data_IF_989128068874
#
_entry.id   IF_989128068874
#
_cell.length_a   1.000
_cell.length_b   1.000
_cell.length_c   1.000
_cell.angle_alpha   90.00
_cell.angle_beta   90.00
_cell.angle_gamma   90.00
#
_symmetry.space_group_name_H-M   'P 1'
#
loop_
_entity.id
_entity.type
_entity.pdbx_description
1 polymer ?
#
# COMPACT_ATOMS: atom_id res chain seq x y z
N UNK A 1 14.69 15.84 0.54
CA UNK A 1 13.75 15.36 -0.37
C UNK A 1 12.61 16.72 -1.24
N UNK A 2 12.95 16.91 -2.08
CA UNK A 2 12.52 18.16 -2.67
C UNK A 2 10.89 17.75 -3.52
N UNK A 3 10.60 18.79 -3.85
CA UNK A 3 9.16 18.62 -4.38
C UNK A 3 9.20 17.87 -5.65
N UNK A 4 9.61 17.73 -6.65
CA UNK A 4 9.88 17.57 -7.74
C UNK A 4 10.26 15.79 -7.58
N UNK A 5 11.39 15.45 -6.75
CA UNK A 5 11.37 13.81 -6.56
C UNK A 5 10.29 13.48 -5.81
N UNK A 6 9.20 14.49 -4.84
CA UNK A 6 8.20 13.55 -4.52
C UNK A 6 7.25 13.35 -5.61
N UNK A 7 7.19 14.24 -6.53
CA UNK A 7 6.53 14.34 -7.30
C UNK A 7 6.51 13.17 -8.53
N UNK A 8 7.96 13.14 -8.80
CA UNK A 8 8.43 12.00 -9.35
C UNK A 8 7.94 10.64 -8.89
N UNK A 9 8.72 10.56 -7.88
CA UNK A 9 7.88 9.18 -7.18
C UNK A 9 6.09 9.21 -7.47
N UNK A 10 5.34 9.97 -7.35
CA UNK A 10 3.71 9.96 -7.08
C UNK A 10 3.43 9.41 -8.79
N UNK A 11 4.08 9.86 -9.91
CA UNK A 11 3.64 9.77 -10.88
C UNK A 11 4.06 8.14 -11.13
N UNK A 12 5.68 7.79 -10.82
CA UNK A 12 5.56 6.36 -10.87
C UNK A 12 4.53 5.40 -10.21
N UNK A 13 4.33 5.70 -9.15
CA UNK A 13 3.20 4.75 -8.45
C UNK A 13 1.74 4.46 -8.84
N UNK A 14 1.48 5.97 -9.46
CA UNK A 14 0.06 5.74 -10.71
C UNK A 14 0.80 5.11 -11.91
N UNK A 15 1.57 5.38 -12.34
CA UNK A 15 1.99 4.22 -13.85
C UNK A 15 2.12 2.57 -13.64
N UNK A 16 2.30 2.43 -12.23
CA UNK A 16 2.78 1.17 -11.93
C UNK A 16 1.45 0.45 -11.42
N UNK A 17 0.35 1.52 -10.68
CA UNK A 17 -0.74 0.77 -10.67
C UNK A 17 -2.06 0.73 -11.57
N UNK A 18 -1.76 1.93 -12.78
CA UNK A 18 -2.74 1.73 -14.20
C UNK A 18 -2.11 0.55 -15.02
N UNK A 19 -0.88 0.49 -14.99
CA UNK A 19 -0.17 -0.54 -15.82
C UNK A 19 -0.77 -2.51 -14.73
N UNK A 20 -0.43 -2.38 -13.09
CA UNK A 20 -1.36 -3.74 -12.66
C UNK A 20 -2.95 -3.67 -12.94
N UNK A 21 -3.48 -2.62 -13.36
CA UNK A 21 -5.10 -2.60 -13.33
C UNK A 21 -4.89 -3.02 -14.76
N UNK A 22 -4.36 -2.50 -15.48
CA UNK A 22 -4.51 -2.87 -17.39
C UNK A 22 -4.04 -4.49 -17.34
N UNK A 23 -2.96 -4.95 -16.79
CA UNK A 23 -2.72 -6.54 -16.61
C UNK A 23 -3.65 -7.34 -16.13
N UNK A 24 -4.98 -6.73 -15.31
CA UNK A 24 -5.59 -7.73 -14.02
C UNK A 24 -5.17 -8.32 -13.27
N UNK A 25 -4.17 -7.39 -12.72
CA UNK A 25 -3.06 -8.14 -11.51
C UNK A 25 -3.57 -7.82 -10.30
N UNK A 26 -4.78 -7.11 -10.46
CA UNK A 26 -5.71 -7.07 -8.65
C UNK A 26 -7.57 -8.13 -9.00
N UNK A 27 -7.00 -8.43 -9.97
CA UNK A 27 -8.80 -9.44 -10.16
C UNK A 27 -9.11 -10.52 -9.58
N UNK A 28 -8.11 -11.31 -9.11
CA UNK A 28 -8.07 -12.42 -8.62
C UNK A 28 -8.37 -12.26 -6.45
N UNK A 29 -7.76 -10.48 -6.23
CA UNK A 29 -7.90 -10.37 -5.08
C UNK A 29 -9.20 -9.12 -4.66
N UNK A 30 -9.77 -8.64 -6.01
CA UNK A 30 -11.02 -8.50 -5.33
C UNK A 30 -12.19 -8.45 -5.23
N UNK A 31 -12.99 -8.07 -4.34
CA UNK A 31 -14.42 -9.17 -4.32
C UNK A 31 -15.24 -7.67 -4.70
N UNK A 32 -15.97 -7.86 -6.34
CA UNK A 32 -16.80 -6.90 -6.64
C UNK A 32 -18.20 -6.74 -5.85
N UNK A 33 -18.38 -5.32 -5.94
CA UNK A 33 -19.63 -5.28 -4.73
C UNK A 33 -20.59 -4.48 -5.85
N UNK A 34 -22.21 -4.70 -6.05
CA UNK A 34 -22.93 -4.12 -6.20
C UNK A 34 -23.34 -2.90 -5.78
N UNK A 35 -23.94 -1.95 -6.40
CA UNK A 35 -23.80 -0.69 -5.94
C UNK A 35 -25.29 0.00 -6.13
N UNK A 36 -26.21 0.38 -5.89
CA UNK A 36 -27.45 0.70 -6.05
C UNK A 36 -27.52 2.35 -5.68
N UNK A 37 -27.58 3.68 -6.60
CA UNK A 37 -27.07 4.19 -6.64
C UNK A 37 -28.26 5.29 -7.00
N UNK A 38 -29.02 5.97 -6.01
CA UNK A 38 -30.35 6.79 -6.44
C UNK A 38 -29.90 8.47 -6.68
N UNK A 39 -30.37 8.86 -7.92
CA UNK A 39 -30.14 10.02 -8.60
C UNK A 39 -31.47 11.14 -9.08
N UNK A 40 -31.46 12.06 -8.79
CA UNK A 40 -32.18 13.23 -9.08
C UNK A 40 -31.82 13.30 -11.39
N UNK A 41 -32.87 13.13 -11.69
CA UNK A 41 -32.88 13.72 -13.22
C UNK A 41 -34.01 14.17 -13.54
N UNK A 42 -34.12 15.88 -14.40
CA UNK A 42 -35.58 15.82 -14.78
C UNK A 42 -36.48 15.98 -14.23
N UNK A 43 -36.08 16.16 -12.62
CA UNK A 43 -36.97 16.39 -11.53
C UNK A 43 -37.68 15.06 -10.69
N UNK A 44 -36.76 13.57 -11.42
CA UNK A 44 -37.58 12.71 -11.27
C UNK A 44 -36.49 12.00 -10.50
N UNK A 45 -36.72 11.23 -9.33
CA UNK A 45 -35.94 9.86 -8.98
C UNK A 45 -35.43 8.82 -9.61
N UNK A 46 -34.05 8.91 -9.97
CA UNK A 46 -33.81 7.37 -11.00
C UNK A 46 -33.05 6.81 -9.89
N UNK A 47 -32.85 5.44 -10.30
CA UNK A 47 -32.01 4.26 -9.87
C UNK A 47 -31.15 4.22 -10.73
N UNK A 48 -29.52 3.61 -10.64
CA UNK A 48 -28.62 2.84 -11.42
C UNK A 48 -28.45 2.30 -10.52
N UNK A 49 -28.20 0.87 -11.31
CA UNK A 49 -27.21 -0.68 -10.01
C UNK A 49 -25.90 -0.25 -11.43
N UNK A 50 -25.01 -0.45 -10.66
CA UNK A 50 -23.46 -0.82 -11.08
C UNK A 50 -22.69 -1.78 -10.33
N UNK A 51 -21.59 -2.26 -10.78
CA UNK A 51 -20.61 -3.31 -9.81
C UNK A 51 -19.10 -2.44 -10.09
N UNK A 52 -19.00 -2.38 -8.78
CA UNK A 52 -17.65 -1.47 -8.24
C UNK A 52 -16.60 -2.37 -8.01
N UNK A 53 -15.60 -2.54 -9.16
CA UNK A 53 -14.34 -3.34 -8.60
C UNK A 53 -13.56 -3.26 -9.50
N UNK A 54 -12.99 -2.12 -9.89
CA UNK A 54 -11.81 -1.45 -9.70
C UNK A 54 -11.50 -0.25 -9.17
N UNK A 55 -10.43 -0.05 -8.95
CA UNK A 55 -10.01 1.19 -7.99
C UNK A 55 -10.28 2.40 -8.68
N UNK A 56 -10.80 3.69 -8.38
CA UNK A 56 -10.80 4.76 -8.49
C UNK A 56 -10.05 5.99 -8.60
N UNK A 57 -8.40 5.51 -7.88
CA UNK A 57 -7.87 6.72 -7.21
C UNK A 57 -6.86 6.52 -8.37
N UNK A 58 -6.68 5.72 -9.54
CA UNK A 58 -5.29 5.95 -10.29
C UNK A 58 -6.36 6.76 -11.54
N UNK A 59 -5.32 8.10 -11.66
CA UNK A 59 -5.78 8.80 -12.52
C UNK A 59 -4.71 8.54 -14.13
N UNK A 60 -5.41 8.53 -15.09
CA UNK A 60 -4.92 8.41 -16.29
C UNK A 60 -4.53 9.70 -16.44
N UNK A 61 -3.02 10.05 -17.38
CA UNK A 61 -2.88 11.22 -17.31
C UNK A 61 -2.25 12.22 -16.44
N UNK A 62 -1.83 11.21 -15.66
CA UNK A 62 -1.39 12.10 -14.35
C UNK A 62 0.45 12.16 -14.77
N UNK A 63 1.16 13.52 -14.70
CA UNK A 63 2.06 13.67 -15.10
C UNK A 63 2.78 15.01 -13.96
N UNK A 64 3.91 14.67 -14.28
CA UNK A 64 5.25 15.53 -13.41
C UNK A 64 4.38 17.12 -13.70
N UNK A 65 4.16 17.32 -14.84
CA UNK A 65 4.01 19.64 -15.48
C UNK A 65 2.41 18.99 -14.24
N UNK A 66 1.75 18.27 -14.09
CA UNK A 66 0.66 18.35 -13.88
C UNK A 66 0.75 18.75 -12.11
N UNK A 67 1.15 17.49 -11.75
CA UNK A 67 1.13 17.88 -10.15
C UNK A 67 2.45 19.03 -10.16
N UNK A 68 3.42 19.62 -10.66
CA UNK A 68 3.95 20.87 -10.24
C UNK A 68 3.75 21.79 -10.13
N UNK A 69 2.09 21.90 -10.64
CA UNK A 69 1.06 23.09 -10.39
C UNK A 69 -0.02 23.07 -9.45
N UNK A 70 0.11 21.68 -8.46
CA UNK A 70 -0.53 21.85 -7.29
C UNK A 70 0.07 22.05 -5.99
N UNK A 71 -0.40 23.59 -5.26
CA UNK A 71 -0.14 24.02 -4.20
C UNK A 71 -0.45 23.22 -2.70
N UNK A 72 1.13 23.42 -1.92
CA UNK A 72 1.56 22.77 -1.00
C UNK A 72 0.07 22.67 0.04
N UNK A 73 -0.41 21.61 0.67
CA UNK A 73 -1.33 21.49 1.56
C UNK A 73 -1.40 21.59 2.77
N UNK A 74 0.07 22.06 3.48
CA UNK A 74 0.00 21.68 4.90
C UNK A 74 0.88 23.32 5.24
N UNK A 75 1.94 23.77 4.58
CA UNK A 75 2.75 24.52 4.79
C UNK A 75 2.95 25.50 3.59
N UNK A 76 2.95 26.98 3.68
CA UNK A 76 2.79 27.69 2.23
C UNK A 76 4.42 27.39 1.21
N UNK A 77 4.93 27.29 1.97
CA UNK A 77 6.20 26.76 1.04
C UNK A 77 7.01 25.50 1.73
N UNK A 78 5.60 24.37 1.58
CA UNK A 78 6.15 23.16 1.86
C UNK A 78 6.31 22.57 0.49
N UNK A 79 6.44 21.45 0.12
CA UNK A 79 6.52 20.27 -0.81
C UNK A 79 5.44 19.20 -0.80
N UNK A 80 4.48 18.77 0.22
CA UNK A 80 3.73 17.96 0.27
C UNK A 80 1.98 18.43 -0.24
N UNK A 81 1.71 17.73 -1.59
CA UNK A 81 0.57 18.38 -2.04
C UNK A 81 0.08 17.20 -2.05
N UNK A 82 -1.28 17.23 -2.66
CA UNK A 82 -2.98 16.29 -2.70
C UNK A 82 -2.37 15.28 -3.93
N UNK A 83 -1.29 15.54 -5.11
CA UNK A 83 -1.01 14.83 -5.83
C UNK A 83 0.09 14.04 -5.26
N UNK A 84 1.08 14.16 -4.44
CA UNK A 84 2.00 13.27 -3.75
C UNK A 84 1.89 12.81 -2.14
N UNK A 85 0.27 13.14 -1.76
CA UNK A 85 0.19 12.71 -0.59
C UNK A 85 -1.13 11.24 -1.04
N UNK A 86 -1.23 10.09 -0.22
CA UNK A 86 -2.08 8.72 -0.46
C UNK A 86 -3.30 9.61 -0.20
N UNK A 87 -4.53 9.31 -0.85
CA UNK A 87 -5.66 9.55 -0.89
C UNK A 87 -6.62 8.99 0.41
N UNK A 88 -7.58 10.05 0.65
CA UNK A 88 -8.54 9.60 1.62
C UNK A 88 -9.10 8.49 0.97
N UNK A 89 -9.39 7.26 1.67
CA UNK A 89 -10.58 6.34 0.47
C UNK A 89 -10.85 5.28 1.53
N UNK A 90 -12.55 4.95 1.43
CA UNK A 90 -12.95 3.88 1.51
C UNK A 90 -12.56 2.73 1.39
N UNK A 91 -13.05 1.53 1.90
CA UNK A 91 -12.31 0.32 1.80
C UNK A 91 -12.54 -1.00 3.18
N UNK A 92 -12.31 -2.07 2.40
CA UNK A 92 -12.12 -3.48 3.07
C UNK A 92 -11.63 -4.38 3.11
N UNK A 93 -10.86 -4.99 3.69
CA UNK A 93 -10.18 -6.12 3.58
C UNK A 93 -9.68 -7.05 4.20
N UNK A 94 -9.83 -8.77 4.41
CA UNK A 94 -9.78 -9.41 5.02
C UNK A 94 -8.67 -10.72 4.62
N UNK A 95 -8.04 -11.05 5.99
CA UNK A 95 -6.97 -12.09 5.29
C UNK A 95 -7.30 -13.11 7.00
N UNK A 96 -7.23 -14.14 6.45
CA UNK A 96 -8.10 -15.65 7.51
C UNK A 96 -6.70 -15.93 7.73
N UNK A 97 -6.18 -15.49 9.47
CA UNK A 97 -5.13 -16.25 10.27
C UNK A 97 -5.67 -17.33 11.23
N UNK A 98 -4.83 -18.26 10.85
CA UNK A 98 -5.39 -19.83 11.64
C UNK A 98 -3.66 -20.15 11.85
N UNK A 99 -4.19 -20.99 13.33
CA UNK A 99 -2.83 -21.66 13.73
C UNK A 99 -2.98 -22.95 13.37
N UNK A 100 -1.46 -23.44 13.05
CA UNK A 100 -1.01 -25.00 13.00
C UNK A 100 -2.28 -26.32 13.06
N UNK A 101 -3.19 -25.87 14.51
CA UNK A 101 -4.31 -26.70 14.92
C UNK A 101 -5.42 -26.29 13.79
N UNK A 102 -6.09 -25.29 13.53
CA UNK A 102 -7.22 -24.62 13.26
C UNK A 102 -7.03 -25.40 11.75
N UNK A 103 -5.33 -25.07 11.25
CA UNK A 103 -5.25 -26.26 9.67
C UNK A 103 -5.53 -27.74 9.55
N UNK A 104 -5.44 -27.65 10.26
CA UNK A 104 -5.48 -29.57 10.74
C UNK A 104 -7.11 -30.16 11.18
N UNK A 105 -7.66 -29.37 12.00
CA UNK A 105 -8.81 -29.38 12.12
C UNK A 105 -9.79 -29.27 11.33
N UNK A 106 -9.84 -28.07 9.89
CA UNK A 106 -10.47 -27.80 9.25
C UNK A 106 -10.07 -27.63 7.80
N UNK A 107 -8.63 -28.76 7.86
CA UNK A 107 -8.57 -29.28 6.68
C UNK A 107 -8.07 -27.98 5.47
N UNK A 108 -7.82 -26.80 6.02
CA UNK A 108 -7.48 -25.67 4.96
C UNK A 108 -6.06 -25.82 4.30
N UNK A 109 -5.65 -25.77 3.79
CA UNK A 109 -4.48 -25.22 3.08
C UNK A 109 -3.80 -24.01 2.93
N UNK A 110 -2.58 -24.25 3.37
CA UNK A 110 -2.10 -22.68 4.41
C UNK A 110 -1.38 -22.28 2.45
N UNK A 111 -1.38 -20.74 1.92
CA UNK A 111 -0.95 -20.18 0.93
C UNK A 111 0.01 -19.26 1.68
N UNK A 112 0.86 -18.68 2.29
CA UNK A 112 1.59 -17.98 3.18
C UNK A 112 2.00 -18.14 4.53
N UNK A 113 2.89 -18.12 4.79
CA UNK A 113 2.98 -18.06 6.72
C UNK A 113 3.32 -16.50 6.88
N UNK A 114 2.85 -16.09 8.23
CA UNK A 114 3.49 -14.68 8.94
C UNK A 114 4.97 -15.70 9.95
N UNK A 115 5.60 -14.99 9.42
CA UNK A 115 7.34 -15.12 9.91
C UNK A 115 7.23 -14.28 11.39
N UNK A 116 6.92 -13.27 11.02
CA UNK A 116 7.27 -12.04 12.30
C UNK A 116 6.98 -10.95 12.12
N UNK A 117 5.74 -10.56 12.70
CA UNK A 117 5.38 -8.41 13.03
C UNK A 117 6.32 -8.20 14.60
N UNK A 118 6.91 -6.76 14.13
CA UNK A 118 7.11 -6.06 15.09
C UNK A 118 6.99 -4.39 14.70
N UNK A 119 6.86 -4.11 15.79
CA UNK A 119 6.34 -2.24 16.01
C UNK A 119 7.24 -1.30 16.69
N UNK A 120 7.75 -0.70 16.61
CA UNK A 120 8.46 0.61 16.90
C UNK A 120 8.10 1.92 17.00
N UNK A 121 8.51 2.60 18.26
CA UNK A 121 8.10 3.75 18.61
C UNK A 121 9.11 4.85 18.27
N UNK A 122 8.79 5.57 17.32
CA UNK A 122 9.25 7.26 17.04
C UNK A 122 8.61 8.53 17.22
N UNK A 123 9.59 9.27 17.31
CA UNK A 123 9.28 10.57 17.54
C UNK A 123 7.58 11.06 16.97
N UNK A 124 6.59 11.31 17.97
CA UNK A 124 5.10 11.62 17.17
C UNK A 124 5.02 12.59 15.98
N UNK A 125 6.41 13.76 16.18
CA UNK A 125 6.12 14.38 14.84
C UNK A 125 6.84 13.99 13.60
N UNK A 126 8.12 12.88 13.82
CA UNK A 126 8.42 12.12 12.72
C UNK A 126 7.49 10.71 12.03
N UNK A 127 6.45 10.29 12.40
CA UNK A 127 5.65 9.14 12.48
C UNK A 127 5.89 8.38 11.42
N UNK A 128 6.24 9.41 10.11
CA UNK A 128 6.11 8.92 8.25
C UNK A 128 7.54 8.36 8.87
N UNK A 129 8.28 8.26 9.15
CA UNK A 129 9.78 7.41 9.28
C UNK A 129 9.82 6.39 10.21
N UNK A 130 8.60 6.12 11.03
CA UNK A 130 8.05 4.80 11.31
C UNK A 130 8.82 3.58 10.97
N UNK A 131 8.76 2.91 9.91
CA UNK A 131 8.98 1.73 9.09
C UNK A 131 11.28 2.09 8.90
N UNK A 132 11.19 3.02 9.26
CA UNK A 132 13.21 2.92 9.44
C UNK A 132 13.29 2.56 10.66
N UNK A 133 12.70 2.13 12.10
CA UNK A 133 12.90 1.60 13.35
C UNK A 133 12.48 0.39 12.85
N UNK A 134 11.31 0.20 12.37
CA UNK A 134 10.60 -1.35 12.46
C UNK A 134 10.88 -2.32 11.53
N UNK A 135 11.58 -1.78 10.36
CA UNK A 135 12.21 -2.77 9.69
C UNK A 135 13.40 -3.58 9.60
N UNK A 136 14.46 -2.50 10.45
CA UNK A 136 15.47 -3.58 11.01
C UNK A 136 15.26 -4.35 12.28
N UNK A 137 14.09 -4.06 13.05
CA UNK A 137 13.80 -4.70 14.51
C UNK A 137 12.98 -5.75 14.31
N UNK A 138 12.36 -5.85 12.80
CA UNK A 138 11.74 -7.48 12.44
C UNK A 138 12.64 -8.29 11.60
N UNK A 139 13.32 -7.61 10.98
CA UNK A 139 14.80 -8.54 10.61
C UNK A 139 15.76 -9.35 11.37
N UNK A 140 16.17 -8.80 12.28
CA UNK A 140 16.93 -8.91 13.48
C UNK A 140 16.06 -10.35 14.38
N UNK A 141 14.98 -9.72 14.84
CA UNK A 141 14.07 -10.76 15.13
C UNK A 141 13.88 -11.90 14.28
N UNK A 142 13.05 -11.99 13.32
CA UNK A 142 13.19 -13.21 12.58
C UNK A 142 15.02 -13.88 11.72
N UNK A 143 15.87 -13.09 12.02
CA UNK A 143 17.19 -13.26 11.81
C UNK A 143 17.46 -13.70 10.17
N UNK A 144 17.23 -12.72 9.61
CA UNK A 144 17.13 -12.09 7.74
C UNK A 144 17.52 -10.88 7.98
N UNK A 145 17.96 -11.06 6.65
CA UNK A 145 18.44 -9.36 6.32
C UNK A 145 17.81 -8.52 5.17
N UNK A 146 17.88 -7.30 4.57
CA UNK A 146 16.82 -6.95 3.98
C UNK A 146 17.17 -7.39 2.34
N UNK A 147 18.40 -8.58 2.12
CA UNK A 147 18.68 -8.77 1.00
C UNK A 147 17.72 -10.04 0.60
N UNK A 148 17.21 -10.84 1.56
CA UNK A 148 16.37 -12.08 1.64
C UNK A 148 14.96 -11.68 1.42
N UNK A 149 14.82 -10.18 1.54
CA UNK A 149 13.50 -9.80 0.92
C UNK A 149 13.12 -9.78 -0.47
N UNK A 150 12.10 -10.18 -1.15
CA UNK A 150 12.30 -10.17 -2.54
C UNK A 150 11.13 -9.10 -3.09
N UNK A 151 10.39 -8.49 -1.66
CA UNK A 151 9.07 -7.70 -2.60
C UNK A 151 8.68 -6.85 -1.46
N UNK A 152 8.71 -5.64 -1.32
CA UNK A 152 7.99 -4.84 0.11
C UNK A 152 6.55 -3.48 -0.38
N UNK A 153 5.70 -4.08 0.57
CA UNK A 153 4.61 -3.11 0.03
C UNK A 153 5.14 -2.37 1.36
N UNK A 154 5.24 -0.95 1.07
CA UNK A 154 5.59 0.32 1.98
C UNK A 154 4.34 0.91 1.98
N UNK A 155 3.33 1.79 2.86
CA UNK A 155 2.38 2.44 2.67
C UNK A 155 3.02 3.82 2.20
N UNK A 156 2.56 3.97 1.16
CA UNK A 156 3.02 5.48 0.85
C UNK A 156 1.62 6.27 1.24
N UNK A 157 2.10 7.10 2.36
CA UNK A 157 0.97 7.87 2.90
C UNK A 157 1.36 9.15 2.84
N UNK A 158 2.41 9.54 2.11
CA UNK A 158 3.07 10.50 1.69
C UNK A 158 4.58 10.16 0.94
N UNK A 159 4.80 10.76 -0.46
CA UNK A 159 5.89 10.47 -1.36
C UNK A 159 7.12 10.61 -0.24
N UNK A 160 7.30 11.95 0.44
CA UNK A 160 8.16 12.25 0.79
C UNK A 160 9.03 11.08 2.34
N UNK A 161 7.55 10.93 2.89
CA UNK A 161 8.13 9.23 4.03
C UNK A 161 8.75 8.11 3.03
N UNK A 162 7.45 7.81 2.08
CA UNK A 162 8.13 6.93 1.18
C UNK A 162 10.11 6.36 1.15
N UNK A 163 9.89 7.79 0.34
CA UNK A 163 11.30 8.58 -0.14
C UNK A 163 12.43 8.23 1.19
N UNK A 164 12.31 8.49 2.13
CA UNK A 164 12.87 8.70 3.48
C UNK A 164 13.40 7.27 3.67
N UNK A 165 11.86 6.25 4.23
CA UNK A 165 12.29 5.25 4.18
C UNK A 165 13.42 4.71 3.62
N UNK A 166 13.06 4.43 1.97
CA UNK A 166 13.86 3.92 0.95
C UNK A 166 14.67 4.27 0.93
N UNK A 167 15.61 5.68 0.96
CA UNK A 167 16.60 6.25 0.77
C UNK A 167 17.85 5.47 2.11
N UNK A 168 16.97 5.35 3.27
CA UNK A 168 17.65 5.59 4.50
C UNK A 168 17.98 3.83 5.00
N UNK A 169 17.32 3.04 4.29
CA UNK A 169 17.35 1.43 4.45
C UNK A 169 18.08 1.14 3.30
N UNK A 170 18.32 2.02 2.18
CA UNK A 170 19.09 1.45 0.87
C UNK A 170 17.82 0.44 0.28
N UNK A 171 16.62 0.46 0.36
CA UNK A 171 15.63 -0.63 -0.01
C UNK A 171 15.53 -0.01 -1.98
N UNK A 172 16.16 -1.42 -2.69
CA UNK A 172 15.86 -1.30 -3.96
C UNK A 172 14.41 -0.88 -4.54
N UNK A 173 13.99 0.42 -4.99
CA UNK A 173 12.93 0.57 -5.40
C UNK A 173 12.11 -0.01 -6.69
N UNK A 174 12.87 -1.07 -7.30
CA UNK A 174 12.86 -1.67 -8.45
C UNK A 174 11.65 -2.93 -7.44
N UNK A 175 11.83 -3.19 -5.77
CA UNK A 175 11.15 -4.36 -5.10
C UNK A 175 10.04 -3.28 -4.76
N UNK A 176 9.60 -2.38 -4.46
CA UNK A 176 9.15 -1.84 -3.58
C UNK A 176 7.43 -0.92 -4.20
N UNK A 177 6.67 -1.99 -3.78
CA UNK A 177 5.16 -1.26 -3.99
C UNK A 177 5.14 -1.20 -5.86
N UNK A 178 5.47 -2.77 -6.53
CA UNK A 178 6.11 -3.09 -7.50
C UNK A 178 4.41 -3.12 -8.72
N UNK A 179 3.42 -2.71 -7.91
CA UNK A 179 2.32 -2.59 -8.70
C UNK A 179 1.20 -1.05 -8.44
N UNK A 180 2.21 -0.61 -7.65
CA UNK A 180 1.64 0.97 -7.20
C UNK A 180 1.26 0.90 -5.81
N UNK A 181 1.43 2.25 -5.09
CA UNK A 181 1.11 2.33 -3.33
C UNK A 181 -0.08 3.51 -3.26
N UNK A 182 -0.09 3.40 -2.38
CA UNK A 182 -1.07 4.26 -1.70
C UNK A 182 -1.61 5.23 -1.97
N UNK A 183 -0.42 6.40 -2.76
CA UNK A 183 -0.91 7.55 -3.76
C UNK A 183 -2.01 7.26 -4.97
N UNK A 184 -1.76 5.90 -5.29
CA UNK A 184 -2.33 5.66 -6.22
C UNK A 184 -3.57 5.14 -5.89
N UNK A 185 -3.92 3.80 -4.70
CA UNK A 185 -4.59 2.84 -4.89
C UNK A 185 -5.51 3.23 -3.44
N UNK A 186 -5.05 4.39 -2.74
CA UNK A 186 -5.57 5.09 -1.73
C UNK A 186 -4.90 4.46 -0.44
N UNK A 187 -5.83 4.49 0.71
CA UNK A 187 -5.04 4.07 1.84
C UNK A 187 -6.09 4.09 3.39
N UNK A 188 -7.03 3.19 3.17
CA UNK A 188 -7.85 3.25 3.84
C UNK A 188 -7.44 2.75 5.12
N UNK A 189 -7.37 4.08 6.28
CA UNK A 189 -6.56 3.34 7.30
C UNK A 189 -6.83 2.39 8.14
N UNK A 190 -7.87 1.53 8.71
CA UNK A 190 -8.24 0.65 9.16
C UNK A 190 -8.02 -0.85 8.15
N UNK A 191 -7.82 -0.31 7.20
CA UNK A 191 -7.70 -1.58 6.16
C UNK A 191 -6.50 -2.11 5.28
N UNK A 192 -5.85 -0.76 5.39
CA UNK A 192 -4.60 -0.79 4.52
C UNK A 192 -3.71 -2.03 5.11
N UNK A 193 -3.35 -2.72 6.62
CA UNK A 193 -2.29 -3.49 6.59
C UNK A 193 -3.23 -5.08 6.30
N UNK A 194 -4.18 -5.05 5.83
CA UNK A 194 -4.79 -6.43 5.37
C UNK A 194 -4.49 -6.41 3.60
N UNK A 195 -5.16 -4.86 3.33
CA UNK A 195 -5.09 -4.85 1.98
C UNK A 195 -3.32 -5.11 1.62
N UNK A 196 -2.38 -4.42 2.17
CA UNK A 196 -1.27 -4.97 1.80
C UNK A 196 -0.92 -6.47 1.73
N UNK A 197 -1.04 -6.66 3.06
CA UNK A 197 -1.23 -8.35 3.02
C UNK A 197 -1.94 -9.01 2.06
N UNK A 198 -2.49 -8.96 1.43
CA UNK A 198 -3.56 -9.44 -0.23
C UNK A 198 -2.68 -9.34 -0.82
N UNK A 199 -2.23 -8.37 -1.61
CA UNK A 199 -1.55 -7.55 -2.33
C UNK A 199 -0.05 -8.14 -2.69
N UNK A 200 0.77 -8.22 -1.50
CA UNK A 200 1.96 -8.99 -0.97
C UNK A 200 2.16 -10.51 -1.41
N UNK A 201 1.48 -11.02 -1.33
CA UNK A 201 0.63 -12.27 -1.26
C UNK A 201 0.67 -12.92 -2.94
N UNK A 202 -0.28 -12.13 -3.10
CA UNK A 202 -0.53 -12.23 -5.06
C UNK A 202 0.28 -11.85 -5.40
N UNK A 203 1.05 -11.39 -5.56
CA UNK A 203 2.16 -10.69 -6.03
C UNK A 203 3.56 -11.42 -6.27
N UNK A 204 3.69 -12.02 -4.62
CA UNK A 204 4.86 -12.97 -4.53
C UNK A 204 4.32 -14.19 -5.40
N UNK A 205 3.47 -14.24 -5.44
CA UNK A 205 2.82 -15.51 -6.05
C UNK A 205 3.03 -15.63 -7.25
N UNK A 206 2.50 -14.62 -8.18
CA UNK A 206 2.44 -14.44 -9.51
C UNK A 206 3.88 -14.25 -10.38
N UNK A 207 4.95 -13.62 -9.14
CA UNK A 207 6.03 -12.99 -9.77
C UNK A 207 7.29 -15.06 -9.17
N UNK A 208 6.82 -15.87 -8.15
CA UNK A 208 6.96 -16.84 -7.98
C UNK A 208 8.42 -16.54 -7.16
N UNK A 209 7.95 -15.85 -6.09
CA UNK A 209 9.05 -15.52 -4.82
C UNK A 209 8.51 -15.84 -3.40
N UNK A 210 9.58 -15.55 -2.54
CA UNK A 210 9.18 -16.34 -1.66
C UNK A 210 8.75 -15.58 -0.30
N UNK A 211 9.77 -14.52 0.26
CA UNK A 211 9.98 -13.34 1.07
C UNK A 211 9.32 -12.41 0.45
N UNK A 212 8.13 -11.73 1.29
CA UNK A 212 7.45 -10.46 1.37
C UNK A 212 7.76 -9.70 2.79
N UNK A 213 7.96 -8.49 2.26
CA UNK A 213 7.55 -7.36 3.65
C UNK A 213 6.53 -6.02 4.05
N UNK A 214 5.48 -6.29 4.50
CA UNK A 214 4.49 -5.46 4.91
C UNK A 214 4.83 -4.54 5.87
N UNK A 215 5.18 -3.15 4.95
CA UNK A 215 5.46 -2.06 6.07
C UNK A 215 4.42 -0.81 6.23
N UNK A 216 4.50 0.12 7.44
CA UNK A 216 4.23 1.37 6.97
C UNK A 216 4.19 2.03 8.37
N UNK A 217 4.01 3.57 7.94
CA UNK A 217 3.94 3.93 9.81
C UNK A 217 2.77 3.89 10.48
N UNK A 218 2.63 4.52 11.53
CA UNK A 218 1.41 4.62 12.22
C UNK A 218 1.51 5.85 13.24
N UNK A 219 0.09 6.50 13.24
CA UNK A 219 0.09 7.48 13.56
C UNK A 219 0.63 7.32 15.34
N UNK A 220 0.53 8.95 15.87
CA UNK A 220 1.40 8.90 17.35
C UNK A 220 2.80 8.33 17.41
N UNK A 221 3.37 8.51 16.50
CA UNK A 221 4.56 8.28 16.50
C UNK A 221 5.04 6.34 16.52
N UNK A 222 4.78 5.90 15.53
CA UNK A 222 5.17 4.44 15.44
C UNK A 222 5.08 3.68 13.86
N UNK A 223 6.01 2.66 13.96
CA UNK A 223 5.77 2.16 12.64
C UNK A 223 5.64 0.40 12.73
N UNK A 224 5.28 -0.30 11.66
CA UNK A 224 5.34 -1.58 11.99
C UNK A 224 5.92 -2.43 11.08
N UNK A 225 6.63 -3.63 10.70
CA UNK A 225 6.80 -4.18 9.60
C UNK A 225 6.45 -5.76 9.94
N UNK A 226 6.12 -6.78 8.96
CA UNK A 226 6.14 -8.52 9.22
C UNK A 226 6.26 -8.58 7.95
N UNK A 227 6.99 -9.55 8.18
CA UNK A 227 7.36 -10.93 6.64
C UNK A 227 6.43 -11.60 6.62
N UNK A 228 6.26 -12.09 5.30
CA UNK A 228 5.42 -13.04 5.09
C UNK A 228 6.40 -13.83 3.82
N UNK A 229 6.03 -15.33 3.78
CA UNK A 229 6.63 -16.49 3.37
C UNK A 229 5.29 -17.11 2.76
N UNK A 230 5.78 -17.11 1.06
CA UNK A 230 4.58 -17.89 0.35
C UNK A 230 5.50 -19.48 0.89
N UNK A 231 4.22 -20.28 0.59
CA UNK A 231 4.12 -22.01 1.32
C UNK A 231 4.27 -22.62 -0.46
#
# INVERSE_FOLDING_TARGET
IGRQEQDEFSVHSVEKALNAIDAGYFESQIVPIKVVENYFENGKMKTRESEFKVDEGPRRGTTLENLSKLKPAFAANGFSTAGNSSQMSDGAAFVLVVSEKALKEYNLTPIARLIDYQVSGVEPYKMGVGPIAAIPKVLKHANMNIADIDLFELNEAFASQSLAVIKTLGLDPSKVNVNGGAIALGHPLGATGAKLTVQIINELKRRNKKYGMVTMCIGSGQGAAGIIEIL
#
